data_IF_844132074135
#
_entry.id   IF_844132074135
#
_cell.length_a   1.000
_cell.length_b   1.000
_cell.length_c   1.000
_cell.angle_alpha   90.00
_cell.angle_beta   90.00
_cell.angle_gamma   90.00
#
_symmetry.space_group_name_H-M   'P 1'
#
loop_
_entity.id
_entity.type
_entity.pdbx_description
1 polymer ?
#
# COMPACT_ATOMS: atom_id res chain seq x y z
N UNK A 1 8.38 -9.02 -7.17
CA UNK A 1 7.43 -8.59 -6.04
C UNK A 1 6.13 -7.96 -6.37
N UNK A 2 5.44 -8.70 -5.81
CA UNK A 2 3.91 -8.38 -6.47
C UNK A 2 3.26 -7.46 -5.34
N UNK A 3 2.74 -6.29 -5.70
CA UNK A 3 2.21 -5.27 -4.93
C UNK A 3 0.62 -5.55 -4.89
N UNK A 4 0.50 -5.97 -3.70
CA UNK A 4 -0.93 -6.23 -3.15
C UNK A 4 -2.24 -4.92 -3.38
N UNK A 5 -3.48 -6.00 -3.23
CA UNK A 5 -4.15 -5.32 -4.36
C UNK A 5 -4.69 -3.51 -4.09
N UNK A 6 -4.63 -3.00 -4.90
CA UNK A 6 -5.43 -1.63 -5.06
C UNK A 6 -4.31 -0.40 -4.34
N UNK A 7 -2.58 -1.14 -3.82
CA UNK A 7 -1.80 -0.11 -3.81
C UNK A 7 -0.66 -0.82 -5.08
N UNK A 8 -1.37 -1.44 -5.88
CA UNK A 8 -0.58 -1.36 -7.44
C UNK A 8 -0.72 -0.30 -8.60
N UNK A 9 0.14 0.00 -8.84
CA UNK A 9 -0.16 0.87 -10.19
C UNK A 9 -1.58 0.34 -11.09
N UNK A 10 -2.13 1.30 -11.78
CA UNK A 10 -3.51 1.25 -12.64
C UNK A 10 -4.38 0.62 -11.48
N UNK A 11 -4.56 0.16 -10.15
CA UNK A 11 -5.70 -0.21 -9.31
C UNK A 11 -6.37 1.01 -8.26
N UNK A 12 -7.23 1.32 -7.64
CA UNK A 12 -7.38 2.01 -6.83
C UNK A 12 -8.97 1.32 -5.77
N UNK A 13 -8.76 2.09 -4.75
CA UNK A 13 -10.03 1.69 -3.79
C UNK A 13 -10.80 2.63 -4.06
N UNK A 14 -12.40 1.87 -4.40
CA UNK A 14 -13.51 3.02 -4.22
C UNK A 14 -14.42 1.96 -3.12
N UNK A 15 -15.02 3.25 -2.18
CA UNK A 15 -16.10 3.31 -1.35
C UNK A 15 -17.15 2.95 -1.70
N UNK A 16 -17.85 1.77 -1.98
CA UNK A 16 -19.44 1.56 -2.53
C UNK A 16 -20.21 2.40 -1.97
N UNK A 17 -20.03 2.35 -0.61
CA UNK A 17 -21.11 3.17 -0.08
C UNK A 17 -21.71 4.37 0.17
N UNK A 18 -19.95 4.91 -0.37
CA UNK A 18 -20.20 6.87 -0.29
C UNK A 18 -19.38 7.39 -1.44
N UNK A 19 -18.92 6.52 -2.49
CA UNK A 19 -18.33 6.96 -3.16
C UNK A 19 -16.63 7.30 -3.63
N UNK A 20 -16.06 7.56 -2.45
CA UNK A 20 -14.98 8.26 -2.05
C UNK A 20 -14.07 7.05 -2.45
N UNK A 21 -12.78 7.51 -3.06
CA UNK A 21 -11.75 7.52 -3.98
C UNK A 21 -10.80 7.60 -3.68
N UNK A 22 -10.47 8.76 -2.61
CA UNK A 22 -9.14 9.09 -2.16
C UNK A 22 -8.31 9.06 -0.80
N UNK A 23 -9.52 8.26 0.22
CA UNK A 23 -8.82 8.77 1.12
C UNK A 23 -9.34 7.24 2.50
N UNK A 24 -8.61 6.29 2.25
CA UNK A 24 -8.27 5.29 3.38
C UNK A 24 -7.07 5.02 3.80
N UNK A 25 -8.25 4.48 5.55
CA UNK A 25 -7.33 4.20 6.19
C UNK A 25 -6.87 2.25 5.92
N UNK A 26 -5.66 2.38 6.15
CA UNK A 26 -4.90 0.83 5.71
C UNK A 26 -4.12 0.14 6.74
N UNK A 27 -4.29 -0.84 7.03
CA UNK A 27 -3.79 -2.18 7.68
C UNK A 27 -2.50 -2.22 7.05
N UNK A 28 -1.21 -2.76 7.21
CA UNK A 28 -0.56 -3.24 6.49
C UNK A 28 1.17 -4.16 7.01
N UNK A 29 1.28 -5.11 6.51
CA UNK A 29 2.17 -5.91 7.25
C UNK A 29 3.51 -5.82 6.00
N UNK A 30 4.69 -5.16 6.42
CA UNK A 30 5.84 -5.18 5.48
C UNK A 30 6.54 -5.77 6.18
N UNK A 31 7.48 -6.58 5.17
CA UNK A 31 8.77 -7.15 4.99
C UNK A 31 9.81 -6.65 4.63
N UNK A 32 10.59 -5.80 5.05
CA UNK A 32 11.63 -5.13 4.72
C UNK A 32 13.13 -5.50 5.06
N UNK A 33 14.02 -5.64 4.39
CA UNK A 33 15.48 -5.75 5.10
C UNK A 33 16.26 -4.28 4.17
N UNK A 34 17.10 -3.91 5.48
CA UNK A 34 17.90 -2.87 5.44
C UNK A 34 19.02 -2.97 5.33
N UNK A 35 20.25 -2.31 4.54
CA UNK A 35 21.92 -1.93 5.17
C UNK A 35 22.16 -0.88 6.31
N UNK A 36 22.12 -1.57 6.99
CA UNK A 36 22.73 -0.38 7.84
C UNK A 36 23.76 -0.12 7.81
N UNK A 37 24.80 1.32 7.76
CA UNK A 37 25.77 1.86 8.13
C UNK A 37 25.63 2.37 9.88
N UNK A 38 27.10 1.80 10.38
CA UNK A 38 26.81 2.02 11.72
C UNK A 38 28.31 2.66 12.14
N UNK A 39 28.29 3.71 12.87
CA UNK A 39 29.65 4.12 12.99
C UNK A 39 30.11 3.66 14.45
N UNK A 40 31.36 3.87 15.05
CA UNK A 40 32.06 3.45 15.79
C UNK A 40 31.68 3.99 17.09
N UNK A 41 30.50 5.21 16.88
CA UNK A 41 29.71 5.94 17.82
C UNK A 41 28.66 4.81 18.66
N UNK A 42 28.06 4.15 17.46
CA UNK A 42 26.60 3.12 17.80
C UNK A 42 25.69 4.03 17.01
N UNK A 43 26.05 4.72 16.49
CA UNK A 43 24.72 5.63 15.44
C UNK A 43 24.89 4.80 14.14
N UNK A 44 23.33 4.98 13.35
CA UNK A 44 23.51 4.59 12.10
C UNK A 44 22.33 4.78 11.24
N UNK A 45 22.61 4.65 10.18
CA UNK A 45 21.70 5.17 9.10
C UNK A 45 21.55 3.66 7.86
N UNK A 46 20.84 4.30 7.97
CA UNK A 46 19.60 3.16 6.40
C UNK A 46 20.70 3.50 5.37
N UNK A 47 21.48 2.76 4.54
CA UNK A 47 22.10 2.89 3.16
C UNK A 47 21.51 2.48 2.31
N UNK A 48 20.69 1.21 2.34
CA UNK A 48 19.71 0.96 1.27
C UNK A 48 18.94 -0.02 1.89
N UNK A 49 17.87 0.23 1.44
CA UNK A 49 16.36 -0.40 1.48
C UNK A 49 15.55 -1.24 0.88
N UNK A 50 15.55 -2.33 0.73
CA UNK A 50 14.77 -3.33 -0.07
C UNK A 50 13.44 -4.05 0.55
N UNK A 51 12.52 -4.12 -0.03
CA UNK A 51 11.16 -4.19 0.05
C UNK A 51 10.63 -5.47 0.06
N UNK A 52 10.35 -6.54 0.49
CA UNK A 52 10.77 -8.06 0.61
C UNK A 52 9.21 -8.31 -0.43
N UNK A 53 7.83 -7.77 0.53
CA UNK A 53 6.55 -8.58 0.61
C UNK A 53 6.19 -7.22 1.61
N UNK A 54 4.52 -7.21 0.77
CA UNK A 54 3.57 -6.31 1.76
C UNK A 54 2.15 -7.08 1.50
N UNK A 55 1.29 -7.09 2.50
CA UNK A 55 0.17 -7.85 2.46
C UNK A 55 -1.03 -6.71 3.63
N UNK A 56 -1.92 -6.35 2.79
CA UNK A 56 -2.64 -5.44 3.31
C UNK A 56 -4.02 -6.40 4.27
N UNK A 57 -3.86 -6.14 5.48
CA UNK A 57 -5.01 -6.61 5.87
C UNK A 57 -6.69 -6.00 5.78
N UNK A 58 -6.22 -4.65 6.16
CA UNK A 58 -7.49 -4.35 6.24
C UNK A 58 -7.70 -2.41 6.03
N UNK A 59 -9.32 -2.30 5.21
CA UNK A 59 -9.07 -1.21 4.73
C UNK A 59 -10.19 -0.63 5.17
N UNK A 60 -10.19 0.72 5.71
CA UNK A 60 -11.76 1.46 5.96
C UNK A 60 -11.80 2.88 4.97
N UNK A 61 -12.34 3.17 4.81
CA UNK A 61 -13.51 4.25 3.88
C UNK A 61 -12.92 5.53 5.34
N UNK A 62 -11.85 5.95 4.99
CA UNK A 62 -11.41 7.67 5.97
C UNK A 62 -12.95 8.43 6.28
N UNK A 63 -13.50 8.68 4.94
CA UNK A 63 -14.59 9.47 4.87
C UNK A 63 -16.15 9.25 5.28
N UNK A 64 -16.68 7.63 5.60
CA UNK A 64 -17.73 7.17 6.44
C UNK A 64 -17.66 6.39 7.27
N UNK A 65 -16.37 5.67 7.65
CA UNK A 65 -16.36 4.30 8.25
C UNK A 65 -16.35 2.87 8.05
N UNK A 66 -16.75 3.15 6.87
CA UNK A 66 -16.96 1.52 6.69
C UNK A 66 -15.86 0.90 5.78
N UNK A 67 -15.76 -0.57 5.97
CA UNK A 67 -14.96 -0.77 5.79
C UNK A 67 -15.89 -2.47 4.81
N UNK A 68 -16.66 -2.70 5.20
CA UNK A 68 -17.38 -3.69 4.12
C UNK A 68 -17.83 -3.37 2.58
N UNK A 69 -17.70 -2.12 2.29
CA UNK A 69 -17.76 -1.97 1.02
C UNK A 69 -16.97 -1.53 0.49
N UNK A 70 -15.56 -1.85 0.28
CA UNK A 70 -14.27 -1.48 -0.45
C UNK A 70 -14.12 -2.29 -1.64
N UNK A 71 -14.13 -1.61 -2.68
CA UNK A 71 -13.76 -2.69 -4.31
C UNK A 71 -12.49 -1.99 -4.87
N UNK A 72 -11.84 -2.61 -5.14
CA UNK A 72 -10.58 -2.54 -6.31
C UNK A 72 -11.13 -2.10 -7.48
N UNK A 73 -10.97 -1.36 -7.77
CA UNK A 73 -11.10 -0.72 -9.55
C UNK A 73 -10.00 -0.87 -10.17
N UNK A 74 -10.30 0.02 -11.64
CA UNK A 74 -9.04 0.43 -12.15
C UNK A 74 -8.98 1.83 -11.88
N UNK A 75 -7.48 2.22 -11.85
CA UNK A 75 -7.60 3.90 -11.66
C UNK A 75 -7.68 4.36 -13.58
N UNK A 76 -7.90 5.57 -13.43
CA UNK A 76 -7.72 6.45 -14.58
C UNK A 76 -6.93 6.44 -15.26
N UNK A 77 -6.21 6.14 -16.13
CA UNK A 77 -4.83 6.17 -17.02
C UNK A 77 -4.00 4.40 -16.53
N UNK A 78 -4.44 3.62 -16.01
CA UNK A 78 -4.12 2.65 -15.50
C UNK A 78 -3.92 1.93 -17.01
N UNK A 79 -2.47 1.87 -17.99
CA UNK A 79 -2.62 0.87 -18.44
C UNK A 79 -2.33 -0.69 -18.03
N UNK A 80 -3.68 -1.40 -18.81
CA UNK A 80 -3.80 -2.68 -18.85
C UNK A 80 -2.60 -3.27 -18.91
N UNK A 81 -2.07 -4.18 -17.89
CA UNK A 81 -0.84 -4.67 -17.82
C UNK A 81 -0.85 -5.66 -18.88
N UNK A 82 -0.14 -5.73 -20.20
CA UNK A 82 -0.56 -6.33 -21.54
C UNK A 82 -0.10 -7.67 -21.01
N UNK A 83 -1.09 -8.99 -21.96
CA UNK A 83 -0.63 -10.20 -21.05
C UNK A 83 0.85 -10.50 -21.28
#
# INVERSE_FOLDING_TARGET
MESPPGLDPGRRWRCGACGNLTRFDVESIERVRRFWHLDLSGGGTVDAEERLEVTVGSVTCRWCGGSDAIEVVPAPGGAEAAP
#
